data_IF_894462623575
#
_entry.id   IF_894462623575
#
_cell.length_a   1.000
_cell.length_b   1.000
_cell.length_c   1.000
_cell.angle_alpha   90.00
_cell.angle_beta   90.00
_cell.angle_gamma   90.00
#
_symmetry.space_group_name_H-M   'P 1'
#
loop_
_entity.id
_entity.type
_entity.pdbx_description
1 polymer ?
#
# COMPACT_ATOMS: atom_id res chain seq x y z
N UNK A 1 19.96 -21.99 -19.70
CA UNK A 1 18.30 -22.26 -18.26
C UNK A 1 18.01 -20.52 -17.95
N UNK A 2 16.56 -20.78 -19.04
CA UNK A 2 16.12 -19.29 -18.73
C UNK A 2 15.81 -18.68 -17.86
N UNK A 3 16.36 -17.44 -17.63
CA UNK A 3 15.79 -16.12 -16.82
C UNK A 3 14.18 -15.73 -17.58
N UNK A 4 13.10 -16.50 -16.62
CA UNK A 4 11.96 -16.30 -17.01
C UNK A 4 12.25 -14.68 -16.18
N UNK A 5 11.84 -13.63 -16.54
CA UNK A 5 11.70 -12.23 -16.89
C UNK A 5 10.18 -12.00 -15.98
N UNK A 6 10.23 -12.69 -14.87
CA UNK A 6 8.42 -12.49 -14.04
C UNK A 6 9.06 -10.56 -13.54
N UNK A 7 7.99 -10.38 -14.24
CA UNK A 7 8.00 -8.97 -13.70
C UNK A 7 7.73 -8.75 -12.57
N UNK A 8 8.34 -8.34 -11.58
CA UNK A 8 7.87 -7.87 -9.74
C UNK A 8 6.58 -7.44 -9.76
N UNK A 9 5.64 -8.53 -9.49
CA UNK A 9 4.28 -8.31 -8.48
C UNK A 9 4.70 -7.93 -7.32
N UNK A 10 3.88 -6.95 -7.19
CA UNK A 10 3.50 -6.17 -5.47
C UNK A 10 3.56 -7.60 -4.55
N UNK A 11 2.84 -8.47 -4.92
CA UNK A 11 2.88 -9.22 -3.85
C UNK A 11 3.76 -10.09 -3.58
N UNK A 12 4.89 -10.65 -4.51
CA UNK A 12 6.12 -11.11 -4.20
C UNK A 12 6.72 -10.40 -3.72
N UNK A 13 7.03 -8.79 -4.10
CA UNK A 13 7.62 -7.68 -3.10
C UNK A 13 7.32 -8.07 -1.75
N UNK A 14 6.09 -8.09 -0.81
CA UNK A 14 5.53 -8.07 0.05
C UNK A 14 6.00 -8.92 0.63
N UNK A 15 6.04 -10.38 -0.16
CA UNK A 15 6.60 -11.62 0.36
C UNK A 15 7.87 -11.62 0.55
N UNK A 16 9.20 -10.76 -0.12
CA UNK A 16 10.39 -11.26 0.10
C UNK A 16 10.59 -10.35 1.24
N UNK A 17 9.76 -9.16 1.20
CA UNK A 17 9.74 -7.96 2.75
C UNK A 17 9.32 -8.20 3.48
N UNK A 18 8.56 -9.31 4.09
CA UNK A 18 7.03 -9.71 4.74
C UNK A 18 7.62 -9.06 6.21
N UNK A 19 8.94 -9.67 6.67
CA UNK A 19 9.19 -9.26 8.41
C UNK A 19 8.90 -7.66 8.21
N UNK A 20 9.50 -6.69 7.28
CA UNK A 20 9.51 -5.50 7.57
C UNK A 20 7.73 -4.82 7.50
N UNK A 21 7.12 -5.44 6.76
CA UNK A 21 5.87 -4.88 6.35
C UNK A 21 4.62 -5.38 7.27
N UNK A 22 5.17 -6.93 7.56
CA UNK A 22 4.09 -7.30 8.62
C UNK A 22 4.58 -7.75 9.79
N UNK A 23 5.14 -7.11 10.38
CA UNK A 23 5.84 -7.47 11.77
C UNK A 23 5.25 -8.73 12.63
N UNK A 24 3.78 -8.56 12.81
CA UNK A 24 3.35 -9.35 13.74
C UNK A 24 3.26 -9.39 15.01
N UNK A 25 2.79 -8.37 15.72
CA UNK A 25 2.82 -8.19 17.01
C UNK A 25 1.79 -7.73 18.34
N UNK A 26 0.84 -8.33 17.08
CA UNK A 26 -1.10 -8.04 17.69
C UNK A 26 -1.40 -9.41 18.62
N UNK A 27 -0.35 -10.51 18.76
CA UNK A 27 -0.88 -11.70 19.45
C UNK A 27 -1.38 -12.81 18.08
N UNK A 28 -1.42 -12.43 16.76
CA UNK A 28 -2.04 -13.27 15.63
C UNK A 28 -0.28 -13.58 14.85
N UNK A 29 -0.20 -14.90 14.79
CA UNK A 29 0.56 -14.67 13.54
C UNK A 29 0.73 -14.50 12.38
N UNK A 30 1.20 -13.71 11.69
CA UNK A 30 0.84 -13.54 9.98
C UNK A 30 1.88 -14.13 9.59
N UNK A 31 1.98 -15.16 8.51
CA UNK A 31 2.50 -15.57 7.34
C UNK A 31 2.69 -15.18 5.93
N UNK A 32 3.51 -15.67 5.10
CA UNK A 32 3.66 -15.23 4.33
C UNK A 32 2.72 -16.51 3.50
N UNK A 33 2.63 -17.43 3.84
CA UNK A 33 1.70 -17.95 3.16
C UNK A 33 0.26 -18.01 3.18
N UNK A 34 -0.33 -17.12 4.40
CA UNK A 34 -1.67 -16.70 4.51
C UNK A 34 -1.66 -15.42 3.82
N UNK A 35 -0.87 -14.98 3.60
CA UNK A 35 -0.92 -13.35 2.93
C UNK A 35 -0.75 -13.69 1.58
N UNK A 36 -0.14 -14.71 1.22
CA UNK A 36 -0.65 -15.25 -0.53
C UNK A 36 -1.84 -15.57 -0.97
N UNK A 37 -2.25 -16.62 -0.04
CA UNK A 37 -4.07 -16.96 0.26
C UNK A 37 -4.97 -15.73 -0.11
N UNK A 38 -4.79 -15.24 0.89
CA UNK A 38 -5.60 -13.33 0.70
C UNK A 38 -5.35 -12.99 -0.65
N UNK A 39 -4.03 -13.08 -0.77
CA UNK A 39 -4.32 -11.63 -2.43
C UNK A 39 -4.85 -12.91 -3.82
N UNK A 40 -4.83 -14.30 -3.72
CA UNK A 40 -5.12 -15.15 -4.67
C UNK A 40 -6.01 -15.42 -4.85
N UNK A 41 -6.99 -15.34 -3.61
CA UNK A 41 -8.19 -16.29 -3.36
C UNK A 41 -9.01 -15.28 -2.40
N UNK A 42 -8.89 -15.22 -1.49
CA UNK A 42 -10.17 -14.60 -0.80
C UNK A 42 -10.35 -12.78 -0.91
N UNK A 43 -9.36 -12.15 -1.37
CA UNK A 43 -9.46 -10.35 -1.52
C UNK A 43 -10.29 -11.15 -3.05
N UNK A 44 -9.87 -11.15 -3.93
CA UNK A 44 -10.60 -11.43 -5.60
C UNK A 44 -12.11 -11.99 -5.17
N UNK A 45 -12.21 -12.56 -3.79
CA UNK A 45 -13.53 -13.16 -4.24
C UNK A 45 -14.57 -11.78 -3.45
N UNK A 46 -13.96 -10.52 -3.09
CA UNK A 46 -14.49 -9.46 -2.61
C UNK A 46 -15.07 -8.55 -3.73
N UNK A 47 -14.61 -8.97 -4.93
CA UNK A 47 -15.27 -8.05 -6.37
C UNK A 47 -14.86 -6.45 -6.34
N UNK A 48 -14.16 -6.24 -5.46
CA UNK A 48 -13.78 -4.73 -5.30
C UNK A 48 -12.41 -4.20 -6.27
N UNK A 49 -12.19 -5.28 -7.05
CA UNK A 49 -10.81 -5.06 -8.23
C UNK A 49 -9.38 -4.97 -8.06
N UNK A 50 -9.66 -6.11 -6.51
CA UNK A 50 -8.04 -6.64 -5.94
C UNK A 50 -7.62 -7.46 -7.16
N UNK A 51 -6.28 -7.38 -7.62
CA UNK A 51 -5.81 -8.11 -7.83
C UNK A 51 -4.78 -9.31 -7.69
N UNK A 52 -4.87 -10.52 -8.25
CA UNK A 52 -4.29 -11.34 -7.60
C UNK A 52 -2.73 -11.40 -7.36
N UNK A 53 -1.84 -10.68 -8.04
CA UNK A 53 -0.68 -10.10 -8.05
C UNK A 53 -0.59 -8.92 -6.94
N UNK A 54 -1.52 -8.81 -6.03
CA UNK A 54 -1.72 -7.31 -5.61
C UNK A 54 -1.63 -6.55 -5.54
N UNK A 55 -1.58 -4.57 -5.23
CA UNK A 55 -1.66 -3.79 -5.50
C UNK A 55 -0.72 -2.93 -5.03
N UNK A 56 -0.58 -2.01 -4.96
CA UNK A 56 -0.21 -0.19 -4.12
C UNK A 56 -1.78 0.67 -4.64
N UNK A 57 -2.46 0.13 -5.38
CA UNK A 57 -3.38 1.27 -5.35
C UNK A 57 -4.51 1.30 -4.01
N UNK A 58 -4.03 2.65 -3.66
CA UNK A 58 -5.07 3.31 -2.47
C UNK A 58 -6.49 2.87 -2.17
N UNK A 59 -6.87 3.12 -3.39
CA UNK A 59 -8.20 2.85 -3.59
C UNK A 59 -9.14 1.52 -3.29
N UNK A 60 -8.31 0.94 -3.98
CA UNK A 60 -8.31 -0.86 -3.91
C UNK A 60 -7.98 -1.29 -2.77
N UNK A 61 -6.88 -1.22 -2.34
CA UNK A 61 -6.91 -1.63 -0.81
C UNK A 61 -7.59 -0.65 0.68
N UNK A 62 -7.99 0.19 0.26
CA UNK A 62 -8.70 0.48 0.79
C UNK A 62 -10.22 0.36 0.57
N UNK A 63 -10.69 -0.19 -0.15
CA UNK A 63 -11.84 -1.26 -0.60
C UNK A 63 -12.13 -2.42 -0.12
N UNK A 64 -10.80 -3.02 0.25
CA UNK A 64 -10.62 -4.28 0.74
C UNK A 64 -10.88 -4.05 2.24
N UNK A 65 -10.22 -3.07 2.69
CA UNK A 65 -10.21 -2.80 4.52
C UNK A 65 -11.57 -2.53 4.59
N UNK A 66 -12.35 -1.47 3.87
CA UNK A 66 -13.78 -1.80 4.16
C UNK A 66 -14.78 -2.77 4.14
N UNK A 67 -14.31 -3.82 3.35
CA UNK A 67 -14.78 -5.28 3.47
C UNK A 67 -14.65 -6.13 4.78
N UNK A 68 -13.19 -5.88 4.52
CA UNK A 68 -13.01 -6.77 6.54
C UNK A 68 -13.27 -6.29 7.32
N UNK A 69 -13.50 -4.70 7.60
CA UNK A 69 -13.93 -4.02 8.59
C UNK A 69 -15.42 -3.83 9.01
N UNK A 70 -16.13 -3.89 7.58
CA UNK A 70 -17.43 -4.11 7.52
C UNK A 70 -18.27 -4.72 8.42
N UNK A 71 -19.79 -4.70 8.39
CA UNK A 71 -20.86 -5.90 9.29
C UNK A 71 -21.85 -6.92 8.00
N UNK A 72 -21.61 -7.88 8.02
CA UNK A 72 -20.08 -9.23 8.96
C UNK A 72 -19.44 -8.43 8.09
N UNK A 73 -18.38 -8.65 8.97
CA UNK A 73 -16.59 -8.53 9.02
C UNK A 73 -15.59 -9.85 8.99
N UNK A 74 -14.65 -10.05 8.50
CA UNK A 74 -13.74 -10.79 8.63
C UNK A 74 -12.06 -10.26 9.70
N UNK A 75 -12.62 -10.24 10.92
CA UNK A 75 -11.92 -9.64 12.02
C UNK A 75 -9.92 -10.76 11.36
N UNK A 76 -10.59 -11.97 11.09
CA UNK A 76 -9.11 -13.14 10.75
C UNK A 76 -8.33 -12.25 9.92
N UNK A 77 -8.82 -11.74 9.10
CA UNK A 77 -8.22 -10.90 8.19
C UNK A 77 -7.03 -9.44 8.09
N UNK A 78 -8.08 -8.67 9.39
CA UNK A 78 -7.73 -7.77 9.62
C UNK A 78 -6.40 -7.25 9.48
N UNK A 79 -5.25 -7.89 10.30
CA UNK A 79 -3.88 -7.17 10.94
C UNK A 79 -3.31 -7.37 9.25
N UNK A 80 -3.77 -8.07 7.94
CA UNK A 80 -3.27 -8.16 6.86
C UNK A 80 -3.36 -7.19 6.36
N UNK A 81 -4.45 -6.42 5.92
CA UNK A 81 -5.13 -5.73 5.43
C UNK A 81 -4.62 -4.50 5.76
N UNK A 82 -4.43 -4.10 6.85
CA UNK A 82 -4.25 -3.07 7.92
C UNK A 82 -2.68 -3.14 7.49
N UNK A 83 -1.71 -3.94 7.68
CA UNK A 83 -0.47 -3.41 7.14
C UNK A 83 0.14 -2.85 5.92
N UNK A 84 -1.27 -3.55 4.85
CA UNK A 84 -0.84 -3.48 3.59
C UNK A 84 -1.55 -1.94 2.99
N UNK A 85 -2.21 -1.89 3.68
CA UNK A 85 -2.71 -0.10 3.48
C UNK A 85 -1.56 0.62 4.39
N UNK A 86 -0.95 0.27 5.41
CA UNK A 86 -0.01 0.50 6.15
C UNK A 86 1.01 1.10 4.81
N UNK A 87 1.33 0.06 4.86
CA UNK A 87 2.68 0.11 3.44
C UNK A 87 1.92 1.01 2.35
N UNK A 88 0.84 0.67 1.72
CA UNK A 88 0.50 1.68 1.15
C UNK A 88 0.65 3.15 0.81
N UNK A 89 0.38 3.29 2.40
CA UNK A 89 0.18 4.59 2.54
C UNK A 89 1.13 5.55 2.82
N UNK A 90 2.38 4.59 3.76
CA UNK A 90 3.86 5.39 4.09
C UNK A 90 4.65 5.13 3.11
N UNK A 91 4.68 4.11 2.01
CA UNK A 91 5.51 3.71 0.85
C UNK A 91 6.72 3.45 1.21
N UNK A 92 7.17 2.81 2.14
CA UNK A 92 8.32 2.55 3.09
C UNK A 92 9.42 2.64 1.78
N UNK A 93 10.94 2.77 2.10
CA UNK A 93 12.08 2.61 1.37
C UNK A 93 12.18 1.64 0.64
N UNK A 94 12.32 0.31 0.71
CA UNK A 94 12.42 -0.76 0.81
C UNK A 94 11.37 -1.31 -0.61
N UNK A 95 10.13 -0.57 -0.49
CA UNK A 95 8.98 -0.64 -1.88
C UNK A 95 9.45 0.42 -2.74
N UNK A 96 10.82 1.08 -3.32
CA UNK A 96 11.10 1.92 -3.71
C UNK A 96 10.91 1.12 -5.03
N UNK A 97 11.30 -0.27 -5.52
CA UNK A 97 11.92 -0.93 -6.43
C UNK A 97 10.28 -1.33 -7.42
N UNK A 98 9.14 -1.34 -6.29
CA UNK A 98 7.99 -1.30 -7.26
C UNK A 98 7.42 -0.07 -7.98
N UNK A 99 7.73 1.54 -6.79
CA UNK A 99 7.39 1.91 -7.23
C UNK A 99 7.94 2.90 -8.75
N UNK A 100 9.46 2.07 -8.37
CA UNK A 100 10.19 2.41 -9.98
C UNK A 100 9.23 1.97 -11.02
N UNK A 101 9.12 0.38 -10.96
CA UNK A 101 8.04 -0.54 -12.04
C UNK A 101 6.73 0.57 -12.28
N UNK A 102 6.25 0.41 -11.54
CA UNK A 102 4.72 1.15 -11.44
C UNK A 102 4.95 2.13 -12.21
N UNK A 103 6.14 3.36 -11.98
CA UNK A 103 5.87 4.68 -12.69
C UNK A 103 6.29 4.21 -14.07
N UNK A 104 6.93 3.37 -14.30
CA UNK A 104 7.22 2.83 -15.91
C UNK A 104 6.17 2.25 -17.01
N UNK A 105 5.14 1.61 -15.97
CA UNK A 105 4.12 0.95 -16.67
C UNK A 105 2.82 2.08 -16.76
N UNK A 106 2.41 2.49 -16.16
CA UNK A 106 1.74 3.84 -16.08
C UNK A 106 1.81 5.26 -16.48
N UNK A 107 3.25 5.28 -17.04
CA UNK A 107 3.41 6.67 -18.00
C UNK A 107 2.62 7.65 -16.89
N UNK A 108 2.90 8.51 -16.47
CA UNK A 108 3.29 9.89 -15.50
C UNK A 108 1.89 9.28 -14.46
N UNK A 109 3.03 9.33 -13.61
CA UNK A 109 2.32 9.73 -12.01
C UNK A 109 3.29 10.83 -11.45
N UNK A 110 3.33 11.91 -11.06
CA UNK A 110 4.88 12.63 -10.63
C UNK A 110 4.57 13.01 -9.36
N UNK A 111 5.54 11.57 -8.73
CA UNK A 111 5.40 11.47 -6.73
C UNK A 111 6.52 12.70 -6.52
N UNK A 112 6.56 14.03 -7.52
CA UNK A 112 7.94 14.75 -6.83
C UNK A 112 6.96 16.14 -6.24
N UNK A 113 5.78 16.10 -5.88
CA UNK A 113 5.47 17.39 -5.55
C UNK A 113 4.85 16.53 -3.80
N UNK A 114 5.33 15.90 -3.03
CA UNK A 114 4.39 16.16 -1.56
C UNK A 114 5.58 16.31 -0.67
N UNK A 115 6.61 17.25 -0.83
CA UNK A 115 7.58 17.18 -0.11
C UNK A 115 8.57 18.87 0.06
N UNK A 116 7.76 19.72 -0.88
CA UNK A 116 8.49 21.30 -0.36
C UNK A 116 7.15 22.26 -0.53
N UNK A 117 7.38 23.15 0.82
CA UNK A 117 5.97 24.59 1.09
C UNK A 117 6.04 24.42 2.24
N UNK A 118 7.14 24.74 2.88
CA UNK A 118 7.11 26.17 3.30
C UNK A 118 6.12 26.63 4.39
N UNK A 119 6.49 26.99 5.33
CA UNK A 119 6.49 28.05 6.75
C UNK A 119 6.41 28.79 6.29
N UNK A 120 5.57 30.02 6.03
CA UNK A 120 5.73 31.40 6.03
C UNK A 120 5.19 31.49 7.45
N UNK A 121 6.27 32.40 7.91
CA UNK A 121 5.82 33.28 9.05
C UNK A 121 5.01 34.49 8.95
N UNK A 122 3.74 34.58 9.46
CA UNK A 122 3.24 36.04 9.81
C UNK A 122 3.81 37.06 10.75
N UNK A 123 4.43 37.71 9.66
CA UNK A 123 4.75 39.35 10.19
C UNK A 123 3.79 40.09 9.71
N UNK A 124 2.43 40.68 10.86
CA UNK A 124 1.78 41.45 10.65
C UNK A 124 2.65 43.01 10.27
N UNK A 125 2.08 43.20 8.99
CA UNK A 125 2.14 44.64 9.09
C UNK A 125 1.02 45.93 8.68
N UNK A 126 0.77 46.61 9.22
CA UNK A 126 -0.89 47.05 9.37
C UNK A 126 -0.78 48.34 8.23
N UNK A 127 -1.75 48.38 7.66
CA UNK A 127 -1.68 49.38 6.59
C UNK A 127 -1.74 51.26 7.05
N UNK A 128 -0.98 52.08 6.52
CA UNK A 128 -1.08 53.24 6.63
C UNK A 128 -2.16 54.30 5.66
N UNK A 129 -3.50 54.77 6.59
CA UNK A 129 -4.30 55.32 5.99
C UNK A 129 -3.69 56.50 5.26
N UNK A 130 -5.06 57.34 4.69
CA UNK A 130 -4.54 58.63 3.38
C UNK A 130 -4.27 59.55 4.61
#
# INVERSE_FOLDING_TARGET
MGEDSFKPTVLNCMLKNFKKGFPGDNGVKLTPGKLCTLCELEWLAFRVGWPSEGTLDLLTVRAVYWVVTGTPGHLDKFPYVDSWLQITTVVPSWTWFLCKYAATELGTCDLTNLGKGQERASKSHLPRGP
#
